data_IF_984883109230
#
_entry.id   IF_984883109230
#
_cell.length_a   1.000
_cell.length_b   1.000
_cell.length_c   1.000
_cell.angle_alpha   90.00
_cell.angle_beta   90.00
_cell.angle_gamma   90.00
#
_symmetry.space_group_name_H-M   'P 1'
#
loop_
_entity.id
_entity.type
_entity.pdbx_description
1 polymer ?
#
# COMPACT_ATOMS: atom_id res chain seq x y z
N UNK A 1 -2.95 -32.64 -14.61
CA UNK A 1 -3.31 -30.96 -14.25
C UNK A 1 -4.65 -30.86 -15.01
N UNK A 2 -5.85 -30.30 -13.93
CA UNK A 2 -6.86 -29.41 -14.57
C UNK A 2 -6.22 -27.97 -14.74
N UNK A 3 -7.12 -27.69 -15.92
CA UNK A 3 -6.67 -26.11 -15.96
C UNK A 3 -6.88 -25.21 -15.12
N UNK A 4 -7.58 -25.28 -14.18
CA UNK A 4 -8.10 -24.39 -12.80
C UNK A 4 -6.56 -24.57 -11.86
N UNK A 5 -6.33 -25.81 -11.51
CA UNK A 5 -5.36 -25.56 -10.85
C UNK A 5 -3.67 -25.04 -11.46
N UNK A 6 -3.91 -25.08 -13.02
CA UNK A 6 -2.43 -24.51 -13.42
C UNK A 6 -2.80 -22.97 -13.58
N UNK A 7 -4.27 -22.68 -13.33
CA UNK A 7 -3.95 -20.84 -13.95
C UNK A 7 -4.26 -20.41 -12.31
N UNK A 8 -5.03 -21.45 -10.71
CA UNK A 8 -4.46 -21.28 -9.53
C UNK A 8 -2.96 -20.77 -9.55
N UNK A 9 -1.99 -21.64 -9.59
CA UNK A 9 -0.82 -21.63 -8.98
C UNK A 9 0.06 -20.46 -10.41
N UNK A 10 -0.47 -20.36 -11.90
CA UNK A 10 0.12 -18.80 -12.10
C UNK A 10 -0.03 -18.10 -11.42
N UNK A 11 -1.29 -17.84 -11.79
CA UNK A 11 -1.57 -16.63 -10.94
C UNK A 11 -1.27 -15.70 -9.69
N UNK A 12 -1.16 -17.15 -8.81
CA UNK A 12 -0.51 -16.91 -7.12
C UNK A 12 1.33 -16.81 -7.49
N UNK A 13 1.39 -17.72 -8.26
CA UNK A 13 3.22 -17.43 -8.63
C UNK A 13 3.34 -15.86 -9.03
N UNK A 14 2.66 -15.29 -10.04
CA UNK A 14 2.50 -14.11 -11.20
C UNK A 14 2.46 -12.81 -9.60
N UNK A 15 1.40 -12.96 -8.58
CA UNK A 15 1.43 -11.85 -7.90
C UNK A 15 2.36 -12.09 -6.87
N UNK A 16 3.13 -13.51 -6.47
CA UNK A 16 4.59 -13.55 -5.73
C UNK A 16 5.74 -12.96 -6.61
N UNK A 17 6.18 -12.64 -7.78
CA UNK A 17 6.85 -11.80 -8.50
C UNK A 17 6.34 -10.42 -8.36
N UNK A 18 5.10 -10.16 -9.05
CA UNK A 18 4.65 -8.94 -8.58
C UNK A 18 4.87 -8.19 -7.00
N UNK A 19 4.98 -8.23 -5.95
CA UNK A 19 5.05 -8.27 -4.72
C UNK A 19 6.35 -7.94 -4.37
N UNK A 20 7.24 -9.21 -5.51
CA UNK A 20 9.04 -9.12 -5.43
C UNK A 20 9.44 -7.66 -6.34
N UNK A 21 9.28 -7.31 -6.94
CA UNK A 21 8.90 -6.51 -8.01
C UNK A 21 8.99 -5.23 -7.58
N UNK A 22 7.56 -5.07 -7.16
CA UNK A 22 7.12 -3.78 -6.11
C UNK A 22 7.86 -3.31 -4.88
N UNK A 23 8.11 -4.28 -3.76
CA UNK A 23 8.81 -4.02 -2.80
C UNK A 23 10.05 -3.44 -3.29
N UNK A 24 10.93 -4.15 -4.57
CA UNK A 24 12.38 -3.65 -4.92
C UNK A 24 11.39 -2.12 -5.34
N UNK A 25 10.99 -1.51 -6.10
CA UNK A 25 10.55 -0.12 -6.39
C UNK A 25 10.81 0.78 -5.41
N UNK A 26 9.63 -0.44 -4.29
CA UNK A 26 9.52 0.68 -3.17
C UNK A 26 10.81 1.12 -2.62
N UNK A 27 11.44 0.18 -2.37
CA UNK A 27 13.19 0.22 -1.77
C UNK A 27 13.87 1.31 -2.33
N UNK A 28 13.90 1.25 -3.86
CA UNK A 28 14.74 2.09 -4.43
C UNK A 28 14.19 3.30 -4.86
N UNK A 29 12.55 3.52 -4.83
CA UNK A 29 12.10 5.19 -5.57
C UNK A 29 12.21 5.89 -4.21
N UNK A 30 11.22 5.51 -3.34
CA UNK A 30 10.52 5.66 -2.29
C UNK A 30 10.92 6.22 -1.05
N UNK A 31 12.72 6.14 -1.49
CA UNK A 31 13.65 7.27 -0.36
C UNK A 31 12.78 7.57 1.14
N UNK A 32 12.83 5.99 1.40
CA UNK A 32 12.17 6.02 2.77
C UNK A 32 13.24 6.73 4.25
N UNK A 33 14.58 7.17 4.12
CA UNK A 33 15.38 7.76 4.87
C UNK A 33 14.69 9.45 4.86
N UNK A 34 14.45 9.38 3.53
CA UNK A 34 13.69 11.03 3.65
C UNK A 34 12.22 11.28 4.27
N UNK A 35 11.71 10.27 4.44
CA UNK A 35 10.22 9.76 4.55
C UNK A 35 10.27 9.82 6.33
N UNK A 36 11.11 9.15 6.83
CA UNK A 36 11.52 9.18 8.14
C UNK A 36 11.62 9.94 8.54
N UNK A 37 12.97 11.36 7.86
CA UNK A 37 13.42 12.72 8.52
C UNK A 37 12.05 13.33 8.30
N UNK A 38 11.40 13.49 7.33
CA UNK A 38 9.97 14.26 7.19
C UNK A 38 9.03 13.90 8.65
N UNK A 39 9.27 12.39 8.83
CA UNK A 39 7.65 12.51 9.90
C UNK A 39 9.01 12.88 11.37
N UNK A 40 10.36 12.35 11.49
CA UNK A 40 11.21 12.73 12.77
C UNK A 40 10.86 14.54 12.83
N UNK A 41 10.85 15.31 11.78
CA UNK A 41 10.53 16.52 11.82
C UNK A 41 9.44 16.91 12.04
N UNK A 42 8.43 16.62 11.66
CA UNK A 42 6.92 16.58 11.89
C UNK A 42 6.50 16.66 13.40
N UNK A 43 7.45 15.71 13.96
CA UNK A 43 7.32 14.99 15.24
C UNK A 43 7.48 16.51 16.67
N UNK A 44 8.93 16.63 15.63
CA UNK A 44 9.84 17.58 16.68
C UNK A 44 8.83 19.31 16.86
N UNK A 45 8.46 19.61 15.38
CA UNK A 45 7.35 20.49 15.45
C UNK A 45 6.36 20.78 16.12
N UNK A 46 5.00 19.60 16.24
CA UNK A 46 4.33 19.30 17.14
C UNK A 46 4.52 19.06 18.07
N UNK A 47 6.12 18.68 18.76
CA UNK A 47 6.34 18.77 19.85
C UNK A 47 6.77 19.93 20.68
N UNK A 48 7.32 20.58 19.41
CA UNK A 48 7.86 22.09 20.32
C UNK A 48 6.13 23.25 20.34
N UNK A 49 5.52 23.18 19.27
CA UNK A 49 4.10 23.58 19.39
C UNK A 49 3.45 23.38 21.04
N UNK A 50 3.57 22.11 21.19
CA UNK A 50 2.62 21.80 22.98
C UNK A 50 3.25 22.22 23.82
N UNK A 51 4.74 22.41 23.72
CA UNK A 51 5.71 23.15 24.68
C UNK A 51 5.61 25.06 24.58
N UNK A 52 5.44 25.79 23.52
CA UNK A 52 5.35 26.64 23.30
C UNK A 52 4.64 27.54 24.45
N UNK A 53 4.96 28.73 24.91
CA UNK A 53 4.18 29.51 25.66
C UNK A 53 3.93 30.51 24.82
N UNK A 54 2.72 30.86 24.54
CA UNK A 54 2.09 31.61 23.65
C UNK A 54 2.24 33.01 24.29
N UNK A 55 2.92 33.31 25.26
CA UNK A 55 2.47 34.78 26.36
C UNK A 55 3.26 35.70 25.79
N UNK A 56 4.77 35.41 24.79
CA UNK A 56 5.42 36.53 24.08
C UNK A 56 5.11 36.50 21.97
N UNK A 57 5.08 37.67 21.78
CA UNK A 57 5.12 37.87 20.82
C UNK A 57 6.27 37.15 20.09
N UNK A 58 7.28 37.04 20.27
CA UNK A 58 8.80 36.35 19.72
C UNK A 58 7.93 34.94 19.64
N UNK A 59 7.49 34.39 20.71
CA UNK A 59 7.32 33.10 20.46
C UNK A 59 5.87 32.41 19.97
N UNK A 60 5.11 33.57 20.03
CA UNK A 60 3.89 33.14 18.63
C UNK A 60 4.52 33.29 17.18
N UNK A 61 5.33 34.46 16.69
CA UNK A 61 6.00 34.41 15.32
C UNK A 61 6.98 33.06 15.06
N UNK A 62 7.57 32.67 16.08
CA UNK A 62 8.33 31.79 15.64
C UNK A 62 7.51 30.35 15.87
N UNK A 63 6.32 30.15 16.83
CA UNK A 63 5.53 28.93 16.56
C UNK A 63 4.84 28.84 15.06
N UNK A 64 4.36 29.96 14.37
CA UNK A 64 3.53 30.36 13.15
C UNK A 64 4.71 30.19 11.96
N UNK A 65 5.81 30.73 11.88
CA UNK A 65 6.99 30.04 11.20
C UNK A 65 7.24 28.67 11.02
N UNK A 66 6.88 27.78 12.12
CA UNK A 66 7.34 26.42 12.10
C UNK A 66 6.38 25.53 11.49
N UNK A 67 4.57 26.46 11.69
CA UNK A 67 3.88 25.66 11.63
C UNK A 67 3.48 25.46 10.07
N UNK A 68 3.67 26.67 9.40
CA UNK A 68 3.75 26.80 7.84
C UNK A 68 4.81 25.71 7.40
N UNK A 69 5.65 25.20 7.82
CA UNK A 69 6.44 24.12 7.07
C UNK A 69 6.19 23.13 7.04
N UNK A 70 4.57 22.68 7.69
CA UNK A 70 4.14 21.53 7.77
C UNK A 70 3.47 20.85 6.77
N UNK A 71 2.50 21.82 6.36
CA UNK A 71 1.99 21.64 4.80
C UNK A 71 3.36 20.99 3.91
N UNK A 72 4.18 21.50 3.54
CA UNK A 72 5.43 21.69 3.02
C UNK A 72 6.14 20.36 2.96
N UNK A 73 6.40 19.50 4.17
CA UNK A 73 6.36 18.39 5.09
C UNK A 73 5.53 17.21 4.45
N UNK A 74 4.31 17.49 4.35
CA UNK A 74 3.59 16.94 4.48
C UNK A 74 3.81 16.13 2.80
N UNK A 75 3.37 17.51 1.94
CA UNK A 75 3.47 17.62 0.40
C UNK A 75 5.08 16.15 0.12
N UNK A 76 5.76 16.79 0.39
CA UNK A 76 7.01 16.58 0.37
C UNK A 76 6.84 14.96 0.73
N UNK A 77 6.05 14.73 1.90
CA UNK A 77 6.12 13.18 1.69
C UNK A 77 4.88 12.40 0.84
N UNK A 78 4.27 12.63 0.65
CA UNK A 78 3.04 12.12 -0.52
C UNK A 78 3.59 12.17 -1.38
N UNK A 79 4.52 13.51 -2.08
CA UNK A 79 4.88 13.26 -3.37
C UNK A 79 6.31 12.04 -3.24
N UNK A 80 6.52 11.65 -2.37
CA UNK A 80 8.00 10.49 -1.84
C UNK A 80 6.97 9.64 -2.31
N UNK A 81 5.99 8.95 -1.56
CA UNK A 81 5.49 7.83 -1.26
C UNK A 81 4.57 7.60 -2.53
N UNK A 82 3.77 8.32 -3.65
CA UNK A 82 3.48 8.49 -4.49
C UNK A 82 4.27 8.38 -5.60
N UNK A 83 5.62 8.48 -5.47
CA UNK A 83 6.11 8.33 -6.99
C UNK A 83 6.49 6.61 -7.01
N UNK A 84 6.62 5.52 -6.26
CA UNK A 84 6.87 4.39 -6.41
C UNK A 84 5.17 4.12 -6.24
N UNK A 85 4.24 4.48 -6.21
CA UNK A 85 2.93 4.11 -6.59
C UNK A 85 2.28 4.08 -8.32
N UNK A 86 3.14 5.24 -8.69
CA UNK A 86 2.81 5.71 -10.00
C UNK A 86 3.87 4.79 -11.15
N UNK A 87 4.80 3.75 -10.40
CA UNK A 87 5.54 3.18 -11.56
C UNK A 87 4.69 1.72 -11.29
N UNK A 88 4.21 1.69 -10.01
CA UNK A 88 3.68 0.00 -10.00
C UNK A 88 2.47 -0.30 -10.46
N UNK A 89 1.11 0.96 -10.72
CA UNK A 89 -0.39 0.87 -10.87
C UNK A 89 0.09 0.39 -12.33
N UNK A 90 0.54 1.05 -13.46
CA UNK A 90 1.25 0.54 -14.54
C UNK A 90 1.63 -1.13 -14.77
N UNK A 91 2.65 -1.50 -14.13
CA UNK A 91 2.58 -2.84 -13.87
C UNK A 91 1.36 -2.91 -13.25
N UNK A 92 1.35 -3.22 -12.69
CA UNK A 92 -0.04 -3.77 -12.12
C UNK A 92 -1.19 -4.49 -13.01
N UNK A 93 -1.59 -2.69 -13.54
CA UNK A 93 -2.68 -3.19 -15.09
C UNK A 93 -2.30 -3.72 -15.81
N UNK A 94 -0.83 -4.63 -16.30
CA UNK A 94 -0.59 -4.48 -17.24
C UNK A 94 -0.73 -6.11 -17.12
N UNK A 95 -0.12 -6.59 -15.75
CA UNK A 95 -0.35 -7.71 -14.95
C UNK A 95 -1.28 -8.36 -15.23
N UNK A 96 -2.56 -7.50 -15.00
CA UNK A 96 -4.00 -7.66 -14.69
C UNK A 96 -4.45 -7.75 -16.02
N UNK A 97 -4.13 -7.06 -16.57
CA UNK A 97 -4.85 -7.39 -18.46
C UNK A 97 -4.48 -8.95 -18.59
N UNK A 98 -2.89 -9.14 -18.59
CA UNK A 98 -2.84 -10.22 -18.97
C UNK A 98 -3.05 -11.98 -18.66
N UNK A 99 -2.91 -11.52 -16.90
CA UNK A 99 -3.57 -12.46 -16.39
C UNK A 99 -5.16 -13.01 -16.61
N UNK A 100 -5.77 -12.26 -16.80
CA UNK A 100 -7.50 -12.03 -17.23
C UNK A 100 -7.85 -12.30 -18.53
N UNK A 101 -6.80 -11.89 -19.58
CA UNK A 101 -7.11 -12.60 -20.83
C UNK A 101 -6.54 -14.19 -21.00
N UNK A 102 -5.55 -14.12 -20.37
CA UNK A 102 -5.16 -15.67 -20.69
C UNK A 102 -5.72 -17.08 -19.55
N UNK A 103 -6.74 -16.39 -18.94
CA UNK A 103 -7.41 -17.24 -17.62
C UNK A 103 -8.79 -16.51 -17.84
N UNK A 104 -9.84 -16.62 -18.66
CA UNK A 104 -11.55 -15.54 -18.52
C UNK A 104 -12.42 -16.23 -17.80
N UNK A 105 -12.21 -17.50 -17.81
CA UNK A 105 -12.78 -18.38 -16.80
C UNK A 105 -12.55 -19.01 -15.80
N UNK A 106 -11.47 -18.18 -15.01
CA UNK A 106 -10.87 -19.18 -13.78
C UNK A 106 -11.81 -18.49 -12.79
N UNK A 107 -12.31 -19.24 -11.49
CA UNK A 107 -13.05 -19.23 -10.82
C UNK A 107 -12.84 -20.05 -9.42
N UNK A 108 -12.44 -19.33 -8.48
CA UNK A 108 -12.37 -20.32 -7.33
C UNK A 108 -12.93 -19.90 -6.34
N UNK A 109 -13.30 -20.94 -5.65
CA UNK A 109 -14.32 -20.98 -4.19
C UNK A 109 -13.61 -21.18 -3.33
N UNK A 110 -13.62 -20.19 -2.12
CA UNK A 110 -12.55 -20.58 -0.78
C UNK A 110 -14.01 -21.29 0.43
N UNK A 111 -13.03 -22.11 1.26
CA UNK A 111 -14.05 -22.49 2.67
C UNK A 111 -14.99 -21.47 3.15
N UNK A 112 -14.29 -20.50 3.22
CA UNK A 112 -14.70 -19.28 4.21
C UNK A 112 -14.87 -17.68 3.37
N UNK A 113 -15.84 -17.21 3.50
CA UNK A 113 -16.38 -15.82 2.53
C UNK A 113 -14.99 -14.55 3.45
N UNK A 114 -14.67 -13.91 2.47
CA UNK A 114 -13.77 -12.83 2.86
C UNK A 114 -14.99 -11.36 2.50
N UNK A 115 -14.63 -10.62 3.75
CA UNK A 115 -15.54 -9.05 3.68
C UNK A 115 -14.31 -8.38 2.28
N UNK A 116 -15.07 -8.42 1.16
CA UNK A 116 -14.91 -7.43 -0.14
C UNK A 116 -15.48 -6.06 0.18
N UNK A 117 -14.77 -5.26 -0.46
CA UNK A 117 -15.07 -3.85 -0.85
C UNK A 117 -15.29 -3.95 -2.19
N UNK A 118 -17.17 -3.43 -2.44
CA UNK A 118 -17.82 -3.74 -3.47
C UNK A 118 -17.03 -2.87 -4.59
N UNK A 119 -16.81 -3.84 -6.12
CA UNK A 119 -16.13 -2.81 -6.89
C UNK A 119 -16.64 -1.83 -7.66
N UNK A 120 -17.52 -1.43 -7.73
CA UNK A 120 -19.24 -0.67 -8.46
C UNK A 120 -18.79 0.41 -7.59
N UNK A 121 -18.20 0.68 -6.40
CA UNK A 121 -18.47 1.44 -5.82
C UNK A 121 -17.76 2.85 -6.14
N UNK A 122 -16.27 3.29 -6.81
CA UNK A 122 -15.83 3.94 -7.08
C UNK A 122 -16.62 5.29 -8.13
N UNK A 123 -17.87 5.03 -8.54
CA UNK A 123 -18.43 5.53 -9.68
C UNK A 123 -20.09 6.08 -8.95
N UNK A 124 -20.44 5.04 -8.27
CA UNK A 124 -22.31 5.52 -8.35
C UNK A 124 -22.56 5.12 -6.41
N UNK A 125 -22.68 6.62 -5.98
CA UNK A 125 -23.41 6.64 -4.45
C UNK A 125 -22.79 5.67 -3.37
N UNK A 126 -22.38 6.58 -2.30
CA UNK A 126 -22.28 5.52 -1.17
C UNK A 126 -23.38 5.38 -0.45
N UNK A 127 -24.14 3.85 -0.76
CA UNK A 127 -25.13 3.45 0.03
C UNK A 127 -24.32 3.00 0.86
N UNK A 128 -23.89 3.03 2.22
CA UNK A 128 -23.06 2.34 2.87
C UNK A 128 -23.75 0.95 3.59
N UNK A 129 -25.05 0.43 3.37
CA UNK A 129 -26.19 -0.21 3.80
C UNK A 129 -25.84 -1.54 3.31
N UNK A 130 -24.70 -1.63 2.39
CA UNK A 130 -24.56 -2.98 2.28
C UNK A 130 -22.85 -3.91 2.51
N UNK A 131 -22.50 -3.01 3.62
CA UNK A 131 -21.19 -2.91 3.97
C UNK A 131 -21.04 -3.77 5.21
N UNK A 132 -20.27 -4.91 5.36
CA UNK A 132 -19.46 -5.54 4.22
C UNK A 132 -20.18 -6.98 3.55
N UNK A 133 -19.42 -6.62 2.24
CA UNK A 133 -19.89 -7.92 1.00
C UNK A 133 -19.33 -9.07 1.26
N UNK A 134 -19.79 -10.25 1.95
CA UNK A 134 -18.95 -11.29 2.44
C UNK A 134 -19.08 -12.17 1.07
N UNK A 135 -18.20 -12.26 0.31
CA UNK A 135 -17.83 -13.12 -1.20
C UNK A 135 -16.78 -14.40 -0.41
N UNK A 136 -17.57 -15.59 -1.19
CA UNK A 136 -16.71 -16.90 -0.86
C UNK A 136 -15.88 -17.12 -2.29
N UNK A 137 -16.55 -16.87 -3.43
CA UNK A 137 -16.03 -17.02 -5.07
C UNK A 137 -15.33 -15.73 -5.54
N UNK A 138 -14.32 -16.02 -5.93
CA UNK A 138 -13.39 -15.01 -6.72
C UNK A 138 -12.96 -15.46 -8.54
N UNK A 139 -13.13 -14.35 -8.84
CA UNK A 139 -12.37 -14.66 -10.27
C UNK A 139 -11.44 -14.16 -10.05
N UNK A 140 -10.44 -14.43 -11.84
CA UNK A 140 -9.21 -13.92 -12.00
C UNK A 140 -8.83 -12.85 -11.54
N UNK A 141 -9.38 -11.66 -11.51
CA UNK A 141 -8.35 -10.65 -10.97
C UNK A 141 -9.05 -10.52 -9.12
N UNK A 142 -10.20 -11.01 -9.12
CA UNK A 142 -10.37 -11.27 -7.41
C UNK A 142 -8.91 -11.79 -6.96
N UNK A 143 -9.20 -13.33 -7.39
CA UNK A 143 -7.68 -13.60 -6.78
C UNK A 143 -6.44 -13.08 -7.37
N UNK A 144 -5.99 -12.72 -8.20
CA UNK A 144 -5.45 -11.90 -8.44
C UNK A 144 -4.52 -10.72 -7.17
N UNK A 145 -5.48 -10.19 -6.82
CA UNK A 145 -5.65 -9.39 -5.81
C UNK A 145 -5.08 -9.91 -4.56
N UNK A 146 -6.58 -10.63 -3.88
CA UNK A 146 -6.04 -11.35 -2.96
C UNK A 146 -4.67 -11.78 -2.96
N UNK A 147 -3.98 -12.56 -4.19
CA UNK A 147 -2.78 -12.95 -4.03
C UNK A 147 -1.93 -11.86 -3.57
N UNK A 148 -1.91 -10.88 -4.40
CA UNK A 148 -0.89 -9.63 -4.07
C UNK A 148 -0.72 -9.58 -3.02
N UNK A 149 -1.83 -8.80 -2.31
CA UNK A 149 -1.82 -8.84 -0.82
C UNK A 149 -1.47 -9.64 -0.57
N UNK A 150 -1.69 -10.85 0.24
CA UNK A 150 -0.79 -11.95 0.64
C UNK A 150 0.50 -12.02 0.47
N UNK A 151 0.44 -11.97 -0.67
CA UNK A 151 2.29 -12.21 -0.91
C UNK A 151 2.78 -10.90 -0.54
N UNK A 152 2.01 -9.76 -0.60
CA UNK A 152 3.04 -8.64 -0.34
C UNK A 152 3.15 -8.32 0.95
N UNK A 153 2.34 -8.98 1.79
CA UNK A 153 2.11 -8.81 3.69
C UNK A 153 3.24 -10.03 3.90
N UNK A 154 3.42 -10.90 3.39
CA UNK A 154 4.34 -12.04 3.70
C UNK A 154 5.81 -12.03 3.11
N UNK A 155 5.89 -10.69 1.99
CA UNK A 155 7.55 -10.44 1.47
C UNK A 155 7.96 -9.29 3.05
N UNK A 156 6.91 -8.53 3.51
CA UNK A 156 7.24 -7.57 4.08
C UNK A 156 7.72 -8.15 5.65
N UNK A 157 7.27 -8.81 6.23
CA UNK A 157 7.25 -9.64 7.13
C UNK A 157 8.54 -10.99 7.21
N UNK A 158 8.71 -11.25 5.57
CA UNK A 158 9.98 -12.56 5.51
C UNK A 158 11.18 -10.85 5.59
N UNK A 159 11.17 -9.85 5.02
CA UNK A 159 12.32 -9.02 4.61
C UNK A 159 12.72 -8.05 6.02
N UNK A 160 11.32 -7.74 6.88
CA UNK A 160 11.95 -7.34 8.16
C UNK A 160 12.66 -8.35 9.15
N UNK A 161 12.31 -9.76 8.91
CA UNK A 161 12.76 -10.50 10.06
C UNK A 161 14.31 -10.64 9.58
N UNK A 162 14.70 -10.59 7.80
CA UNK A 162 16.12 -10.32 7.51
C UNK A 162 16.73 -9.33 7.93
N UNK A 163 16.39 -8.48 8.05
CA UNK A 163 16.72 -6.98 8.02
C UNK A 163 17.42 -7.12 9.78
N UNK A 164 16.95 -7.40 10.41
CA UNK A 164 16.36 -7.84 12.35
C UNK A 164 17.69 -8.63 12.13
N UNK A 165 18.10 -9.62 11.83
CA UNK A 165 19.17 -10.95 11.60
C UNK A 165 19.99 -10.13 11.35
N UNK A 166 20.49 -8.89 10.16
CA UNK A 166 21.72 -8.52 9.82
C UNK A 166 21.92 -7.74 10.54
N UNK A 167 21.03 -7.05 11.71
CA UNK A 167 21.94 -6.12 12.70
C UNK A 167 21.92 -6.46 13.90
N UNK A 168 22.16 -7.52 14.07
CA UNK A 168 22.55 -8.59 15.41
C UNK A 168 24.02 -9.25 14.75
N UNK A 169 24.24 -9.42 13.99
CA UNK A 169 25.37 -9.77 13.46
C UNK A 169 26.24 -8.71 13.37
#
# INVERSE_FOLDING_TARGET
MDDSTIAFFAITFSAVIYSAISLHINKTVGNRKRVKEIQDEMNRISGMLRKTDYGTEASRKQAEAEQEKIPKLMTESMVLQFKPLLIILPIFAILTYFVRTTFPNFIIKLSFAIPTFPYYWLLLRFNLDTFPNWRDQFGTFGWLLISVLVSGLLTQVVVDQIEKRRRRK
#
